data_IF_621624177181
#
_entry.id   IF_621624177181
#
_cell.length_a   1.000
_cell.length_b   1.000
_cell.length_c   1.000
_cell.angle_alpha   90.00
_cell.angle_beta   90.00
_cell.angle_gamma   90.00
#
_symmetry.space_group_name_H-M   'P 1'
#
loop_
_entity.id
_entity.type
_entity.pdbx_description
1 polymer ?
#
# COMPACT_ATOMS: atom_id res chain seq x y z
N UNK A 1 -9.80 6.11 30.29
CA UNK A 1 -11.18 6.46 28.95
C UNK A 1 -10.85 5.98 28.14
N UNK A 2 -11.75 6.16 27.39
CA UNK A 2 -11.55 5.54 25.74
C UNK A 2 -11.21 6.63 25.11
N UNK A 3 -10.41 6.71 24.84
CA UNK A 3 -9.80 7.81 23.41
C UNK A 3 -10.80 7.87 22.31
N UNK A 4 -11.63 8.94 22.26
CA UNK A 4 -12.54 8.71 20.71
C UNK A 4 -11.89 9.27 19.67
N UNK A 5 -11.67 8.32 18.70
CA UNK A 5 -11.62 8.53 17.61
C UNK A 5 -12.54 9.03 16.41
N UNK A 6 -12.31 10.62 15.60
CA UNK A 6 -12.89 11.37 15.03
C UNK A 6 -12.82 11.30 13.64
N UNK A 7 -13.72 10.69 12.66
CA UNK A 7 -14.05 10.74 11.48
C UNK A 7 -14.05 12.62 11.05
N UNK A 8 -13.72 13.13 10.08
CA UNK A 8 -13.45 13.97 9.70
C UNK A 8 -14.25 14.25 8.49
N UNK A 9 -14.85 15.09 8.34
CA UNK A 9 -15.85 15.08 7.06
C UNK A 9 -14.86 15.09 5.69
N UNK A 10 -13.48 15.59 5.70
CA UNK A 10 -12.81 16.07 4.27
C UNK A 10 -12.70 14.43 4.42
N UNK A 11 -12.89 13.48 4.40
CA UNK A 11 -12.88 12.35 3.98
C UNK A 11 -13.52 11.70 2.48
N UNK A 12 -14.84 12.19 3.18
CA UNK A 12 -15.47 12.24 1.64
C UNK A 12 -15.59 12.68 0.72
N UNK A 13 -14.52 14.04 0.90
CA UNK A 13 -13.79 15.16 -0.41
C UNK A 13 -12.59 14.53 -0.78
N UNK A 14 -11.57 13.42 -0.04
CA UNK A 14 -10.33 13.29 -0.67
C UNK A 14 -10.91 12.44 -1.77
N UNK A 15 -10.36 12.71 -3.36
CA UNK A 15 -10.53 12.40 -4.40
C UNK A 15 -9.95 10.66 -4.41
N UNK A 16 -8.73 10.94 -4.20
CA UNK A 16 -8.10 9.36 -4.11
C UNK A 16 -9.02 8.06 -2.55
N UNK A 17 -9.81 8.21 -2.02
CA UNK A 17 -10.66 7.59 -1.01
C UNK A 17 -11.95 7.74 -1.94
N UNK A 18 -12.42 8.41 -2.24
CA UNK A 18 -13.84 8.17 -2.74
C UNK A 18 -13.87 7.26 -4.08
N UNK A 19 -12.80 7.30 -4.90
CA UNK A 19 -12.83 6.27 -6.16
C UNK A 19 -12.67 4.99 -5.92
N UNK A 20 -12.42 4.76 -4.53
CA UNK A 20 -11.96 3.37 -3.83
C UNK A 20 -13.29 2.58 -3.98
N UNK A 21 -12.96 1.12 -4.05
CA UNK A 21 -14.32 0.72 -3.62
C UNK A 21 -15.06 0.44 -2.22
N UNK A 22 -16.71 0.49 -1.93
CA UNK A 22 -16.54 0.50 -0.65
C UNK A 22 -16.56 0.02 0.35
N UNK A 23 -16.01 -1.86 -0.48
CA UNK A 23 -15.24 -2.11 1.20
C UNK A 23 -13.86 -1.79 1.15
N UNK A 24 -13.04 -1.34 0.40
CA UNK A 24 -11.87 -1.01 0.48
C UNK A 24 -11.95 0.11 1.02
N UNK A 25 -12.66 1.38 0.89
CA UNK A 25 -13.35 2.63 1.96
C UNK A 25 -13.23 1.81 3.41
N UNK A 26 -14.35 1.68 3.54
CA UNK A 26 -14.50 0.89 4.51
C UNK A 26 -13.40 0.44 5.53
N UNK A 27 -12.99 -0.57 4.65
CA UNK A 27 -11.58 -1.16 5.50
C UNK A 27 -10.65 0.25 6.30
N UNK A 28 -10.45 1.01 5.19
CA UNK A 28 -9.36 2.35 5.69
C UNK A 28 -10.09 2.89 6.66
N UNK A 29 -11.48 3.30 7.08
CA UNK A 29 -12.29 3.69 8.24
C UNK A 29 -11.89 2.98 9.03
N UNK A 30 -12.15 1.56 9.21
CA UNK A 30 -11.75 0.76 10.52
C UNK A 30 -11.04 0.29 10.79
N UNK A 31 -9.86 0.50 9.58
CA UNK A 31 -7.94 0.87 9.80
C UNK A 31 -7.96 1.62 11.13
N UNK A 32 -8.50 3.27 10.56
CA UNK A 32 -8.53 4.16 11.24
C UNK A 32 -9.11 4.41 13.11
N UNK A 33 -9.92 3.17 12.57
CA UNK A 33 -10.58 3.06 14.44
C UNK A 33 -9.87 2.02 15.30
N UNK A 34 -8.77 0.77 14.31
CA UNK A 34 -8.45 0.18 15.08
C UNK A 34 -6.87 0.38 15.31
N UNK A 35 -5.86 0.97 14.49
CA UNK A 35 -4.61 1.53 14.58
C UNK A 35 -4.60 2.08 15.68
N UNK A 36 -3.15 2.02 16.60
CA UNK A 36 -2.75 2.74 18.22
C UNK A 36 -2.83 4.38 17.55
N UNK A 37 -3.08 5.44 18.55
CA UNK A 37 -2.59 6.95 18.81
C UNK A 37 -1.36 7.56 17.56
N UNK A 38 -0.30 6.68 17.31
CA UNK A 38 0.33 6.88 16.37
C UNK A 38 0.28 6.50 14.85
N UNK A 39 -1.27 5.80 15.28
CA UNK A 39 -1.35 5.35 13.50
C UNK A 39 -0.99 3.94 13.51
N UNK A 40 -0.29 3.25 13.68
CA UNK A 40 0.71 1.86 13.69
C UNK A 40 -0.31 0.86 14.13
N UNK A 41 -0.59 -0.49 13.42
CA UNK A 41 -0.82 -1.67 13.95
C UNK A 41 -0.36 -2.73 13.38
N UNK A 42 -0.30 -4.20 13.75
CA UNK A 42 0.01 -5.59 12.69
C UNK A 42 -1.10 -5.57 11.55
N UNK A 43 -0.47 -5.70 10.45
CA UNK A 43 -0.58 -6.23 8.97
C UNK A 43 -1.07 -7.41 8.94
N UNK A 44 -1.41 -8.12 10.02
CA UNK A 44 -1.67 -9.11 10.07
C UNK A 44 -3.43 -9.64 9.49
N UNK A 45 -3.84 -10.27 8.36
CA UNK A 45 -5.18 -10.05 7.81
C UNK A 45 -6.47 -10.90 8.52
N UNK A 46 -5.87 -12.33 9.75
CA UNK A 46 -7.08 -12.97 10.35
C UNK A 46 -7.06 -11.63 11.31
N UNK A 47 -6.22 -11.10 11.86
CA UNK A 47 -6.61 -10.42 12.97
C UNK A 47 -7.84 -8.96 12.46
N UNK A 48 -7.26 -8.29 11.15
CA UNK A 48 -7.86 -7.41 10.90
C UNK A 48 -8.92 -7.19 10.32
N UNK A 49 -9.25 -8.73 9.86
CA UNK A 49 -10.96 -9.50 9.41
C UNK A 49 -11.47 -9.81 10.33
N UNK A 50 -11.17 -10.12 11.92
CA UNK A 50 -11.70 -10.67 12.57
C UNK A 50 -12.21 -9.02 13.50
N UNK A 51 -11.33 -8.38 13.76
CA UNK A 51 -11.85 -6.82 14.08
C UNK A 51 -12.83 -5.80 13.10
N UNK A 52 -12.36 -5.87 12.07
CA UNK A 52 -13.66 -5.07 11.17
C UNK A 52 -14.23 -5.65 10.48
N UNK A 53 -14.58 -6.88 10.03
CA UNK A 53 -15.85 -7.57 9.98
C UNK A 53 -16.14 -8.73 9.90
N UNK A 54 -16.67 -8.97 11.51
CA UNK A 54 -16.79 -9.73 12.15
C UNK A 54 -18.01 -10.23 11.44
N UNK A 55 -17.85 -11.72 11.43
CA UNK A 55 -19.41 -12.88 10.60
C UNK A 55 -19.83 -12.20 9.48
N UNK A 56 -18.28 -11.60 8.81
CA UNK A 56 -18.74 -11.37 7.13
C UNK A 56 -17.97 -12.82 6.17
N UNK A 57 -18.61 -13.62 6.01
CA UNK A 57 -17.69 -14.93 5.23
C UNK A 57 -17.27 -14.62 3.79
N UNK A 58 -18.11 -13.47 3.00
CA UNK A 58 -17.37 -12.90 2.22
C UNK A 58 -16.13 -12.13 1.80
N UNK A 59 -15.70 -11.36 2.98
CA UNK A 59 -14.86 -11.39 3.18
C UNK A 59 -13.81 -11.95 3.85
N UNK A 60 -12.60 -12.29 3.13
CA UNK A 60 -11.44 -13.54 3.20
C UNK A 60 -10.53 -12.73 3.39
N UNK A 61 -9.28 -13.48 4.70
CA UNK A 61 -8.17 -13.01 4.70
C UNK A 61 -7.47 -12.68 3.21
N UNK A 62 -7.33 -13.08 1.69
CA UNK A 62 -6.97 -12.43 1.08
C UNK A 62 -7.55 -11.04 0.64
N UNK A 63 -8.67 -11.17 0.72
CA UNK A 63 -9.65 -9.62 0.55
C UNK A 63 -9.05 -8.70 1.29
N UNK A 64 -8.27 -9.15 2.41
CA UNK A 64 -7.97 -7.79 3.35
C UNK A 64 -6.96 -7.74 2.98
N UNK A 65 -6.03 -8.78 2.57
CA UNK A 65 -4.53 -8.25 1.83
C UNK A 65 -4.77 -7.50 0.47
N UNK A 66 -5.69 -7.84 -0.21
CA UNK A 66 -5.97 -6.26 -1.99
C UNK A 66 -6.51 -5.57 -0.83
N UNK A 67 -7.20 -5.29 -0.23
CA UNK A 67 -7.64 -4.07 0.68
C UNK A 67 -6.07 -3.12 1.47
N UNK A 68 -5.55 -4.22 1.35
CA UNK A 68 -4.22 -3.46 2.31
C UNK A 68 -3.18 -2.91 1.12
N UNK A 69 -3.65 -3.50 0.16
CA UNK A 69 -2.49 -3.24 -0.83
C UNK A 69 -2.83 -2.05 -1.81
N UNK A 70 -4.14 -2.10 -1.94
CA UNK A 70 -4.80 -0.78 -2.62
C UNK A 70 -4.78 0.58 -1.57
N UNK A 71 -4.84 0.04 -0.22
CA UNK A 71 -4.25 1.07 0.30
C UNK A 71 -3.25 2.09 0.53
N UNK A 72 -1.96 1.47 0.79
CA UNK A 72 -0.97 1.30 0.28
C UNK A 72 -0.34 1.85 -1.03
N UNK A 73 -1.28 1.27 -2.11
CA UNK A 73 -0.80 1.84 -3.46
C UNK A 73 -1.27 3.43 -3.78
N UNK A 74 -2.36 3.78 -2.96
CA UNK A 74 -2.61 5.28 -2.92
C UNK A 74 -2.11 5.96 -1.90
N UNK A 75 -1.36 5.37 -0.87
CA UNK A 75 -0.16 5.64 -0.06
C UNK A 75 -1.20 6.51 1.64
N UNK A 76 -2.38 5.78 2.00
CA UNK A 76 -3.40 6.33 2.82
C UNK A 76 -2.53 5.61 3.81
N UNK A 77 -2.08 4.59 3.91
CA UNK A 77 -1.44 3.20 4.57
C UNK A 77 -0.02 3.89 4.05
N UNK A 78 1.34 2.97 5.07
CA UNK A 78 2.45 2.35 4.45
C UNK A 78 2.42 0.68 5.57
N UNK A 79 2.56 -0.17 4.30
CA UNK A 79 2.89 -1.35 4.88
C UNK A 79 4.50 -1.66 5.10
N UNK A 80 4.91 -2.25 5.85
CA UNK A 80 6.15 -2.41 6.20
C UNK A 80 6.68 -3.62 7.19
N UNK A 81 7.49 -3.85 7.14
CA UNK A 81 8.26 -5.26 7.92
C UNK A 81 9.22 -4.68 8.93
N UNK A 82 8.36 -4.96 10.46
CA UNK A 82 9.90 -4.95 11.14
C UNK A 82 10.51 -6.02 12.10
N UNK A 83 9.84 -6.81 11.45
CA UNK A 83 10.80 -8.19 11.91
C UNK A 83 10.28 -9.40 10.58
N UNK A 84 11.28 -10.58 9.87
CA UNK A 84 10.96 -11.45 8.80
C UNK A 84 9.68 -11.81 9.08
N UNK A 85 8.90 -12.20 10.53
CA UNK A 85 7.99 -12.61 10.90
C UNK A 85 6.29 -11.49 10.70
N UNK A 86 6.92 -10.59 11.22
CA UNK A 86 5.94 -9.17 11.40
C UNK A 86 5.50 -8.16 10.47
N UNK A 87 4.83 -7.90 9.69
CA UNK A 87 4.26 -7.09 8.74
C UNK A 87 3.53 -5.84 9.83
N UNK A 88 3.84 -4.89 9.48
CA UNK A 88 2.47 -3.77 10.16
C UNK A 88 2.49 -2.98 9.29
N UNK A 89 1.21 -2.03 9.69
CA UNK A 89 0.76 -1.26 8.78
C UNK A 89 1.34 0.37 9.53
N UNK A 90 1.02 1.39 8.89
CA UNK A 90 1.48 2.85 9.30
C UNK A 90 0.38 3.78 9.06
N UNK A 91 -0.40 4.31 9.17
CA UNK A 91 -1.62 5.72 8.92
C UNK A 91 -0.96 6.36 8.35
N UNK A 92 -1.23 7.67 7.69
CA UNK A 92 -0.61 8.56 6.97
C UNK A 92 -1.13 9.66 7.63
N UNK A 93 0.06 10.39 8.93
CA UNK A 93 -0.13 11.79 9.95
C UNK A 93 -1.23 12.29 9.49
N UNK A 94 -1.47 12.80 8.23
CA UNK A 94 -2.46 13.83 8.33
C UNK A 94 -4.06 12.81 8.56
N UNK A 95 -4.39 11.84 8.53
CA UNK A 95 -5.48 11.13 8.88
C UNK A 95 -5.28 10.72 10.43
N UNK A 96 -3.68 10.30 10.76
CA UNK A 96 -3.86 9.48 12.65
C UNK A 96 -3.53 10.93 13.39
N UNK A 97 -3.66 12.46 13.16
CA UNK A 97 -3.53 13.25 13.90
C UNK A 97 -4.59 13.14 15.49
N UNK A 98 -3.83 12.47 16.50
CA UNK A 98 -4.59 12.75 18.04
C UNK A 98 -4.02 13.73 18.66
N UNK A 99 -5.15 14.52 19.88
CA UNK A 99 -4.61 15.31 20.70
C UNK A 99 -3.78 14.57 21.63
N UNK A 100 -2.98 14.48 22.29
CA UNK A 100 -1.88 13.69 23.31
C UNK A 100 -1.94 12.24 23.00
N UNK A 101 -1.24 12.46 22.10
CA UNK A 101 -0.78 10.63 21.79
C UNK A 101 0.20 10.01 22.60
N UNK A 102 -0.56 8.32 22.81
CA UNK A 102 0.39 7.50 23.81
C UNK A 102 1.73 7.34 23.00
N UNK A 103 2.63 6.96 23.24
CA UNK A 103 3.81 6.23 22.56
C UNK A 103 3.32 4.75 21.84
N UNK A 104 3.13 4.90 20.44
CA UNK A 104 2.75 3.05 19.99
C UNK A 104 4.05 2.41 20.44
N UNK A 105 3.11 0.68 20.28
CA UNK A 105 3.38 -0.32 20.72
C UNK A 105 4.08 -0.70 19.43
N UNK A 106 3.73 -0.23 18.54
CA UNK A 106 4.91 -0.59 16.93
C UNK A 106 5.63 0.19 16.62
N UNK A 107 7.34 -0.59 16.46
CA UNK A 107 8.41 0.48 15.85
C UNK A 107 7.65 1.24 14.38
N UNK A 108 8.09 2.26 14.29
CA UNK A 108 7.83 3.90 13.48
C UNK A 108 8.45 2.68 11.73
N UNK A 109 7.42 3.14 10.96
CA UNK A 109 7.95 2.45 9.64
C UNK A 109 8.69 3.13 9.02
N UNK A 110 9.73 2.53 8.02
CA UNK A 110 11.24 3.06 7.92
C UNK A 110 10.80 4.55 6.98
N UNK A 111 11.96 5.62 6.77
CA UNK A 111 11.70 6.70 6.47
C UNK A 111 11.24 6.41 5.14
N UNK A 112 10.23 7.19 4.06
CA UNK A 112 9.64 7.19 2.74
C UNK A 112 9.42 5.68 2.44
N UNK A 113 8.63 5.10 3.40
CA UNK A 113 7.37 3.87 3.34
C UNK A 113 6.48 4.54 2.76
N UNK A 114 5.66 5.25 3.11
CA UNK A 114 4.52 6.32 2.41
C UNK A 114 4.98 6.35 0.61
N UNK A 115 3.92 5.68 0.20
CA UNK A 115 4.09 6.29 -1.56
C UNK A 115 3.44 7.50 -1.69
N UNK A 116 3.84 8.05 -2.87
CA UNK A 116 3.83 9.76 -3.15
C UNK A 116 2.05 9.75 -3.04
N UNK A 117 1.07 10.35 -2.76
CA UNK A 117 -0.52 9.82 -3.05
C UNK A 117 -1.03 11.01 -1.67
N UNK A 118 -2.10 10.08 -0.98
CA UNK A 118 -2.45 11.00 0.41
C UNK A 118 -1.54 11.44 1.62
N UNK A 119 -0.37 11.27 1.85
CA UNK A 119 0.28 11.26 2.85
C UNK A 119 1.63 12.52 2.47
N UNK A 120 1.72 12.68 1.64
CA UNK A 120 2.91 13.62 0.90
C UNK A 120 2.52 15.18 1.13
N UNK A 121 2.84 15.53 2.12
CA UNK A 121 3.02 17.05 2.42
C UNK A 121 3.89 17.76 1.51
N UNK A 122 3.36 18.28 0.64
CA UNK A 122 4.92 19.02 -0.47
C UNK A 122 5.60 19.99 -0.10
N UNK A 123 5.29 20.17 1.34
CA UNK A 123 6.25 20.87 1.72
C UNK A 123 7.79 20.54 2.87
N UNK A 124 7.38 19.04 2.76
CA UNK A 124 8.89 18.72 3.61
C UNK A 124 9.51 17.63 2.82
N UNK A 125 10.47 19.07 2.26
CA UNK A 125 11.80 18.70 1.58
C UNK A 125 12.46 18.62 2.70
N UNK A 126 13.61 18.25 3.30
CA UNK A 126 14.78 18.44 4.10
C UNK A 126 15.99 19.31 3.46
N UNK A 127 15.87 20.35 4.07
CA UNK A 127 16.52 21.65 3.26
C UNK A 127 18.25 20.74 3.64
N UNK A 128 18.77 20.39 2.49
CA UNK A 128 19.99 19.85 3.00
C UNK A 128 20.64 21.46 2.31
N UNK A 129 21.43 22.19 3.16
CA UNK A 129 22.34 23.48 2.35
C UNK A 129 23.12 22.71 1.53
N UNK A 130 24.11 22.45 0.09
CA UNK A 130 24.74 22.24 -0.66
C UNK A 130 24.51 22.64 -2.09
N UNK A 131 25.70 23.77 -1.85
CA UNK A 131 25.25 24.44 -3.40
C UNK A 131 26.02 23.71 -4.80
N UNK A 132 25.63 23.77 -6.05
CA UNK A 132 26.09 23.92 -6.97
C UNK A 132 25.50 23.20 -8.24
N UNK A 133 25.31 24.26 -9.29
CA UNK A 133 25.07 24.09 -10.52
C UNK A 133 25.61 22.01 -11.38
N UNK A 134 24.53 22.16 -12.32
CA UNK A 134 24.50 22.90 -13.75
C UNK A 134 23.66 22.16 -14.07
N UNK A 135 22.64 22.03 -15.30
CA UNK A 135 21.52 21.55 -15.60
C UNK A 135 21.71 20.38 -16.99
N UNK A 136 20.37 19.79 -16.75
CA UNK A 136 20.06 18.94 -17.96
C UNK A 136 18.67 18.72 -18.24
N UNK A 137 17.60 19.15 -19.45
CA UNK A 137 17.05 19.45 -20.01
C UNK A 137 15.82 18.14 -19.70
N UNK A 138 14.70 18.15 -19.23
CA UNK A 138 13.68 17.11 -18.91
C UNK A 138 13.02 17.19 -20.31
N UNK A 139 12.98 15.94 -20.26
CA UNK A 139 11.55 15.26 -21.63
C UNK A 139 11.08 14.08 -21.10
N UNK A 140 9.94 14.52 -20.87
CA UNK A 140 8.72 13.16 -20.45
C UNK A 140 8.91 12.06 -21.57
N UNK A 141 9.12 11.14 -21.52
CA UNK A 141 8.96 9.84 -22.19
C UNK A 141 7.38 9.33 -21.36
N UNK A 142 6.08 10.16 -22.64
CA UNK A 142 4.77 9.44 -22.48
C UNK A 142 4.86 8.10 -22.64
N UNK A 143 3.95 7.10 -22.07
CA UNK A 143 3.42 5.79 -22.57
C UNK A 143 4.31 4.79 -22.27
N UNK A 144 3.73 3.56 -21.72
CA UNK A 144 2.97 2.31 -22.17
C UNK A 144 2.37 1.44 -20.89
N UNK A 145 0.98 1.34 -20.72
CA UNK A 145 0.74 0.14 -19.95
C UNK A 145 1.07 -1.10 -20.94
N UNK A 146 1.85 -2.07 -19.79
CA UNK A 146 2.05 -3.46 -20.27
C UNK A 146 0.89 -4.31 -21.54
N UNK A 147 1.66 -4.00 -22.64
CA UNK A 147 0.71 -4.90 -23.84
C UNK A 147 0.41 -6.47 -23.20
N UNK A 148 -0.67 -7.09 -24.15
CA UNK A 148 -0.90 -8.23 -23.66
C UNK A 148 -0.01 -9.18 -24.37
N UNK A 149 0.38 -9.92 -23.47
CA UNK A 149 1.87 -11.20 -23.65
C UNK A 149 0.94 -12.32 -24.48
N UNK A 150 1.42 -12.76 -25.67
CA UNK A 150 1.48 -13.80 -26.31
C UNK A 150 0.56 -14.96 -26.02
N UNK A 151 -0.70 -15.51 -26.11
CA UNK A 151 -2.19 -16.41 -25.76
C UNK A 151 -1.31 -17.77 -25.78
N UNK A 152 -0.73 -18.61 -24.14
CA UNK A 152 -0.92 -19.62 -23.78
C UNK A 152 0.44 -19.71 -23.27
N UNK A 153 1.70 -18.69 -23.10
CA UNK A 153 2.79 -18.66 -22.45
C UNK A 153 2.77 -17.91 -21.34
N UNK A 154 3.65 -18.49 -20.36
CA UNK A 154 3.87 -17.93 -19.33
C UNK A 154 4.32 -16.39 -18.97
N UNK A 155 3.48 -15.27 -18.37
CA UNK A 155 4.27 -14.20 -18.23
C UNK A 155 5.40 -14.14 -17.92
N UNK A 156 6.21 -13.44 -18.85
CA UNK A 156 7.49 -13.14 -17.72
C UNK A 156 7.57 -12.54 -16.23
N UNK A 157 8.30 -12.71 -15.39
CA UNK A 157 8.45 -12.01 -14.06
C UNK A 157 8.99 -10.94 -13.80
N UNK A 158 9.52 -10.36 -15.28
CA UNK A 158 10.39 -9.43 -15.29
C UNK A 158 9.81 -8.64 -16.21
N UNK A 159 10.01 -7.32 -16.18
CA UNK A 159 9.37 -6.30 -17.15
C UNK A 159 10.04 -6.07 -18.25
N UNK A 160 9.89 -5.64 -19.13
CA UNK A 160 10.62 -5.33 -20.89
C UNK A 160 11.74 -4.77 -20.50
N UNK A 161 12.01 -4.05 -19.48
CA UNK A 161 13.37 -2.82 -19.31
C UNK A 161 14.71 -4.00 -18.82
N UNK A 162 14.07 -4.97 -18.14
CA UNK A 162 14.82 -5.93 -17.41
C UNK A 162 14.47 -7.68 -17.23
N UNK A 163 14.70 -8.07 -19.17
CA UNK A 163 14.49 -9.21 -19.87
C UNK A 163 14.97 -10.35 -19.03
N UNK A 164 16.35 -10.14 -18.84
CA UNK A 164 17.18 -11.26 -17.38
C UNK A 164 17.00 -10.90 -16.47
N UNK A 165 16.20 -10.02 -15.82
CA UNK A 165 16.18 -9.80 -14.56
C UNK A 165 16.68 -8.86 -13.69
N UNK A 166 16.50 -8.35 -12.51
CA UNK A 166 17.37 -6.92 -12.12
C UNK A 166 17.17 -7.36 -10.24
N UNK A 167 18.54 -7.30 -9.81
CA UNK A 167 18.38 -7.19 -7.92
C UNK A 167 18.15 -6.27 -7.81
N UNK A 168 17.91 -4.98 -8.36
CA UNK A 168 17.42 -4.05 -7.87
C UNK A 168 16.61 -3.87 -7.55
N UNK A 169 15.50 -3.01 -6.68
CA UNK A 169 14.49 -2.75 -6.70
C UNK A 169 13.47 -2.20 -7.79
N UNK A 170 12.52 -2.54 -8.57
CA UNK A 170 12.07 -2.25 -10.23
C UNK A 170 10.53 -2.30 -9.87
N UNK A 171 9.69 -1.28 -10.20
CA UNK A 171 8.16 -1.21 -9.85
C UNK A 171 7.56 -2.35 -11.01
N UNK A 172 8.06 -2.20 -12.17
CA UNK A 172 7.80 -2.69 -13.11
C UNK A 172 7.80 -4.28 -13.00
N UNK A 173 9.11 -4.73 -12.62
CA UNK A 173 9.38 -5.98 -12.40
C UNK A 173 8.14 -6.33 -11.47
N UNK A 174 8.48 -5.64 -10.45
CA UNK A 174 7.14 -5.97 -8.88
C UNK A 174 5.66 -6.82 -9.50
N UNK A 175 5.54 -6.15 -10.61
CA UNK A 175 4.08 -6.13 -10.96
C UNK A 175 4.47 -7.46 -12.03
N UNK A 176 5.11 -7.77 -12.78
CA UNK A 176 5.38 -8.78 -13.61
C UNK A 176 5.47 -10.10 -13.14
N UNK A 177 6.36 -10.00 -11.70
CA UNK A 177 6.19 -10.73 -10.71
C UNK A 177 4.66 -11.36 -10.26
N UNK A 178 4.13 -10.62 -10.13
CA UNK A 178 2.76 -10.58 -9.55
C UNK A 178 1.86 -11.58 -10.84
N UNK A 179 1.96 -10.74 -11.90
CA UNK A 179 1.22 -11.36 -13.01
C UNK A 179 1.78 -12.78 -13.40
N UNK A 180 3.05 -13.04 -13.33
CA UNK A 180 3.58 -14.62 -13.79
C UNK A 180 3.06 -15.20 -12.19
N UNK A 181 2.80 -14.89 -11.32
CA UNK A 181 2.40 -16.03 -9.94
C UNK A 181 0.63 -16.50 -10.52
N UNK A 182 -0.08 -15.35 -10.66
CA UNK A 182 -1.53 -15.46 -11.06
C UNK A 182 -1.93 -16.49 -11.75
N UNK A 183 -0.98 -16.18 -13.22
CA UNK A 183 -0.83 -17.35 -14.22
C UNK A 183 -0.29 -18.68 -13.87
N UNK A 184 0.72 -18.80 -12.72
CA UNK A 184 0.75 -19.93 -12.51
C UNK A 184 -0.61 -20.68 -11.67
N UNK A 185 -0.92 -20.34 -10.77
CA UNK A 185 -1.77 -20.61 -9.57
C UNK A 185 -3.21 -20.43 -10.17
N UNK A 186 -3.36 -20.20 -11.71
CA UNK A 186 -4.53 -20.37 -12.72
C UNK A 186 -4.04 -21.63 -13.31
N UNK A 187 -3.34 -22.08 -13.77
CA UNK A 187 -2.67 -23.30 -14.25
C UNK A 187 -2.88 -24.11 -13.32
N UNK A 188 -2.40 -24.29 -11.95
CA UNK A 188 -2.69 -25.43 -11.24
C UNK A 188 -3.48 -25.58 -10.84
N UNK A 189 -4.57 -24.51 -10.66
CA UNK A 189 -6.23 -24.75 -10.68
C UNK A 189 -6.95 -25.40 -11.44
N UNK A 190 -6.08 -25.40 -13.02
CA UNK A 190 -6.82 -25.70 -14.31
C UNK A 190 -6.91 -27.81 -14.41
N UNK A 191 -5.53 -27.99 -13.75
CA UNK A 191 -5.01 -29.26 -13.74
C UNK A 191 -5.48 -29.88 -12.76
N UNK A 192 -6.12 -30.02 -11.69
CA UNK A 192 -6.61 -30.15 -10.75
C UNK A 192 -7.95 -30.74 -10.56
N UNK A 193 -8.80 -29.87 -12.14
CA UNK A 193 -10.43 -29.95 -12.03
C UNK A 193 -10.48 -30.92 -13.37
#
# INVERSE_FOLDING_TARGET
MTKRRILHPELWRHELLIELPTEVFTTAVGLHMYADDEGRESANPGLIRSALWPNRPAITDSTIDEHLLLLDEIGVIAIYATDPRRTCFAIGETWCKQNNPTPSRFPPPPAGSFRTGYGSDPDSVPVEEGGGEEGEQWVPAEGAPSGPDPEGMPPSPFCKAHPSGTERPCRNCGTARLRARRWYEQQIYSEES
#
